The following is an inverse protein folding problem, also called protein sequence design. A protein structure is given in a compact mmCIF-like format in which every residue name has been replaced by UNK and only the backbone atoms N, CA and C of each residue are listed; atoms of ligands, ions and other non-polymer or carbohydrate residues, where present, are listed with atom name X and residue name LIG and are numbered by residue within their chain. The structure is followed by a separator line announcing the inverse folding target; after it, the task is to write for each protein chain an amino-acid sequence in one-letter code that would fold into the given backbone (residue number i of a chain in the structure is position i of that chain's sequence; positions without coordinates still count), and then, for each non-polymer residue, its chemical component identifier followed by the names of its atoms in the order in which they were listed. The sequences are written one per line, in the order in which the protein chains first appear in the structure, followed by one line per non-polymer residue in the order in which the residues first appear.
data_IF_163873913244
#
_entry.id   IF_163873913244
#
_cell.length_a   1.000
_cell.length_b   1.000
_cell.length_c   1.000
_cell.angle_alpha   90.00
_cell.angle_beta   90.00
_cell.angle_gamma   90.00
#
_symmetry.space_group_name_H-M   'P 1'
#
loop_
_entity.id
_entity.type
_entity.pdbx_description
1 polymer ?
#
# COMPACT_ATOMS: atom_id res chain seq x y z
N UNK A 1 -17.11 23.85 15.69
CA UNK A 1 -16.29 23.19 14.41
C UNK A 1 -14.90 23.07 14.95
N UNK A 2 -14.70 22.02 14.55
CA UNK A 2 -13.10 21.48 14.84
C UNK A 2 -12.74 21.87 12.97
N UNK A 3 -11.77 23.04 12.77
CA UNK A 3 -11.20 23.18 11.61
C UNK A 3 -9.70 22.09 11.49
N UNK A 4 -10.02 21.23 10.72
CA UNK A 4 -9.16 19.99 9.87
C UNK A 4 -8.33 20.57 9.45
N UNK A 5 -6.97 20.62 9.65
CA UNK A 5 -5.83 20.92 9.33
C UNK A 5 -5.91 19.98 7.79
N UNK A 6 -5.44 20.45 6.78
CA UNK A 6 -5.29 19.86 5.36
C UNK A 6 -3.85 20.23 4.64
N UNK A 7 -3.25 19.86 4.42
CA UNK A 7 -2.28 20.39 3.81
C UNK A 7 -1.56 19.48 2.47
N UNK A 8 -1.50 19.61 1.22
CA UNK A 8 -1.41 19.15 0.41
C UNK A 8 -0.24 19.21 -0.07
N UNK A 9 0.21 18.09 -0.74
CA UNK A 9 1.69 18.08 -1.44
C UNK A 9 1.49 17.50 -3.12
N UNK A 10 3.13 17.48 -4.01
CA UNK A 10 2.33 16.94 -5.19
C UNK A 10 4.44 16.47 -5.51
N UNK A 11 4.60 16.03 -4.77
CA UNK A 11 6.56 15.59 -5.02
C UNK A 11 6.30 13.91 -5.66
N UNK A 12 7.73 13.47 -5.87
CA UNK A 12 8.00 12.07 -5.56
C UNK A 12 7.74 11.81 -4.29
N UNK A 13 7.12 10.56 -4.18
CA UNK A 13 6.48 9.94 -3.10
C UNK A 13 7.63 9.26 -2.40
N UNK A 14 8.86 8.99 -2.94
CA UNK A 14 10.36 9.04 -1.95
C UNK A 14 10.89 9.94 -1.22
N UNK A 15 11.01 11.35 -2.29
CA UNK A 15 11.73 12.22 -1.72
C UNK A 15 10.52 12.56 -0.46
N UNK A 16 8.96 12.87 -0.98
CA UNK A 16 8.38 13.24 -0.04
C UNK A 16 8.46 12.57 1.46
N UNK A 17 8.48 10.71 1.65
CA UNK A 17 8.39 10.39 2.65
C UNK A 17 10.04 10.57 3.37
N UNK A 18 11.37 10.73 2.66
CA UNK A 18 12.35 10.98 3.32
C UNK A 18 12.17 12.56 3.80
N UNK A 19 11.87 13.02 3.78
CA UNK A 19 11.63 14.81 4.03
C UNK A 19 10.94 14.98 4.93
N UNK A 20 9.91 13.96 4.91
CA UNK A 20 8.43 14.63 6.03
C UNK A 20 9.17 14.27 7.43
N UNK A 21 9.01 14.97 7.91
CA UNK A 21 9.03 14.96 9.89
C UNK A 21 7.73 14.33 10.68
N UNK A 22 7.93 12.88 10.93
CA UNK A 22 7.42 12.50 11.66
C UNK A 22 7.35 12.39 13.11
N UNK A 23 6.10 12.58 13.68
CA UNK A 23 5.83 12.78 15.03
C UNK A 23 5.84 11.34 16.04
N UNK A 24 5.88 11.34 17.35
CA UNK A 24 4.97 10.16 17.99
C UNK A 24 3.88 10.32 17.61
N UNK A 25 3.70 8.99 17.62
CA UNK A 25 1.74 8.58 17.67
C UNK A 25 1.29 9.14 15.52
N UNK A 26 1.98 9.63 14.46
CA UNK A 26 1.88 10.01 13.55
C UNK A 26 1.75 8.46 13.07
N UNK A 27 0.20 8.24 11.67
CA UNK A 27 0.21 7.09 11.26
C UNK A 27 0.19 7.52 9.83
N UNK A 28 0.59 6.39 9.00
CA UNK A 28 0.93 6.90 7.73
C UNK A 28 0.35 6.08 7.08
N UNK A 29 -0.69 6.08 6.04
CA UNK A 29 -1.20 5.43 5.27
C UNK A 29 -0.65 5.29 3.54
N UNK A 30 -0.81 4.31 3.43
CA UNK A 30 -0.08 3.84 1.26
C UNK A 30 -1.23 3.06 1.17
N UNK A 31 -1.53 3.64 -0.15
CA UNK A 31 -2.27 2.98 -1.57
C UNK A 31 -1.37 3.29 -2.77
N UNK A 32 -0.23 2.84 -2.90
CA UNK A 32 0.53 2.82 -4.03
C UNK A 32 -0.68 2.17 -5.52
N UNK A 33 0.35 2.74 -6.41
CA UNK A 33 -0.37 1.63 -7.72
C UNK A 33 0.30 0.35 -7.49
N UNK A 34 -0.79 -0.75 -7.77
CA UNK A 34 -0.45 -1.81 -7.66
C UNK A 34 0.49 -2.37 -8.85
N UNK A 35 1.60 -3.30 -8.61
CA UNK A 35 2.70 -3.91 -9.08
C UNK A 35 1.61 -4.49 -10.29
N UNK A 36 0.70 -5.21 -10.17
CA UNK A 36 0.02 -6.97 -10.97
C UNK A 36 -1.85 -6.09 -11.16
N UNK A 37 -1.58 -5.15 -11.22
CA UNK A 37 -3.07 -4.53 -11.39
C UNK A 37 -2.37 -3.73 -13.20
N UNK A 38 -3.72 -3.37 -13.27
CA UNK A 38 -3.51 -2.32 -14.80
C UNK A 38 -4.39 -1.73 -14.68
N UNK A 39 -4.12 0.14 -14.48
CA UNK A 39 -4.43 1.15 -14.30
C UNK A 39 -3.52 2.21 -14.91
N UNK A 40 -4.16 3.44 -15.36
CA UNK A 40 -3.64 3.92 -16.29
C UNK A 40 -2.59 4.82 -15.23
N UNK A 41 -1.98 4.85 -13.53
CA UNK A 41 -1.85 5.06 -12.89
C UNK A 41 -0.45 4.87 -13.01
N UNK A 42 -0.96 3.30 -13.07
CA UNK A 42 0.35 2.41 -13.27
C UNK A 42 1.40 2.81 -13.99
N UNK A 43 1.64 3.42 -14.96
CA UNK A 43 2.33 3.41 -16.00
C UNK A 43 3.61 3.49 -15.76
N UNK A 44 4.18 4.41 -14.16
CA UNK A 44 5.10 4.64 -13.70
C UNK A 44 5.59 3.68 -12.62
N UNK A 45 4.79 2.97 -12.60
CA UNK A 45 5.21 2.15 -11.15
C UNK A 45 5.62 0.66 -11.92
N UNK A 46 6.76 0.21 -10.90
CA UNK A 46 7.54 -1.04 -11.50
C UNK A 46 8.29 -1.66 -10.19
N UNK A 47 8.76 -3.17 -10.24
CA UNK A 47 9.32 -3.66 -9.50
C UNK A 47 10.08 -2.60 -8.40
N UNK A 48 10.92 -1.76 -8.88
CA UNK A 48 12.24 -1.07 -8.37
C UNK A 48 11.61 0.14 -7.40
N UNK A 49 10.07 0.69 -7.80
CA UNK A 49 9.58 1.86 -7.24
C UNK A 49 9.18 1.33 -5.71
N UNK A 50 8.58 -0.38 -5.88
CA UNK A 50 7.69 -1.36 -4.98
C UNK A 50 9.10 -1.87 -3.78
N UNK A 51 10.19 -2.14 -4.62
CA UNK A 51 11.12 -2.77 -3.50
C UNK A 51 11.59 -0.98 -2.32
N UNK A 52 11.66 0.02 -3.13
CA UNK A 52 12.09 1.22 -2.86
C UNK A 52 11.01 1.89 -1.52
N UNK A 53 9.95 1.64 -1.94
CA UNK A 53 8.79 2.46 -1.16
C UNK A 53 8.61 1.24 0.03
N UNK A 54 8.67 -0.26 0.00
CA UNK A 54 9.54 -1.22 1.01
C UNK A 54 10.11 -1.19 1.82
N UNK A 55 11.58 -0.12 1.17
CA UNK A 55 13.13 0.31 2.03
C UNK A 55 12.15 1.20 2.99
N UNK A 56 11.57 2.13 2.65
CA UNK A 56 11.05 3.26 3.05
C UNK A 56 9.82 2.67 4.63
N UNK A 57 9.07 2.09 3.80
CA UNK A 57 8.24 1.36 5.26
C UNK A 57 9.22 0.41 6.01
N UNK A 58 10.47 -0.26 6.41
CA UNK A 58 11.00 -0.97 6.87
C UNK A 58 11.75 0.69 7.90
N UNK A 59 12.36 1.53 7.09
CA UNK A 59 12.41 2.67 7.93
C UNK A 59 11.93 3.29 9.03
N UNK A 60 10.60 3.68 8.53
CA UNK A 60 9.12 3.74 9.60
C UNK A 60 9.10 2.85 10.65
N UNK A 61 9.11 1.78 10.66
CA UNK A 61 9.04 1.10 11.04
C UNK A 61 10.43 0.98 12.50
N UNK A 62 11.52 0.31 12.13
CA UNK A 62 12.31 1.43 12.60
C UNK A 62 12.90 2.36 13.41
N UNK A 63 12.09 3.41 13.08
CA UNK A 63 11.75 4.94 13.77
C UNK A 63 10.49 4.38 14.88
N UNK A 64 10.00 3.59 14.57
CA UNK A 64 8.43 3.48 15.49
C UNK A 64 7.37 4.41 15.28
N UNK A 65 7.43 5.08 13.62
CA UNK A 65 6.39 5.05 13.05
C UNK A 65 5.75 4.26 12.67
N UNK A 66 4.00 4.58 12.84
CA UNK A 66 2.80 3.37 12.55
C UNK A 66 2.24 3.71 11.20
N UNK A 67 2.30 2.66 10.17
CA UNK A 67 2.06 2.08 8.94
C UNK A 67 0.71 1.34 8.89
N UNK A 68 0.16 1.86 7.70
CA UNK A 68 -0.70 0.75 6.90
C UNK A 68 -0.17 0.87 5.45
N UNK A 69 -0.44 -0.46 4.69
CA UNK A 69 -0.24 -0.45 3.40
C UNK A 69 -1.50 -1.46 2.71
N UNK A 70 -2.03 -0.61 1.65
CA UNK A 70 -2.84 -1.65 0.83
C UNK A 70 -2.19 -2.18 -0.40
N UNK A 71 -2.29 -3.14 -0.95
CA UNK A 71 -1.75 -3.89 -1.91
C UNK A 71 -2.48 -5.40 -2.40
N UNK A 72 -2.12 -5.60 -3.89
CA UNK A 72 -2.18 -7.08 -4.07
C UNK A 72 -1.40 -7.76 -4.25
N UNK A 73 -1.92 -8.88 -3.41
CA UNK A 73 -0.99 -10.16 -3.21
C UNK A 73 -1.29 -10.83 -4.50
N UNK A 74 -2.31 -11.36 -5.57
CA UNK A 74 -2.38 -11.81 -6.40
C UNK A 74 -3.58 -11.22 -7.23
N UNK A 75 -3.58 -11.20 -8.21
CA UNK A 75 -4.93 -10.42 -9.68
C UNK A 75 -4.92 -11.31 -10.92
N UNK A 76 -6.05 -12.03 -11.04
CA UNK A 76 -5.81 -12.42 -12.49
C UNK A 76 -4.49 -13.30 -13.21
N UNK A 77 -4.12 -14.44 -12.26
CA UNK A 77 -2.84 -15.64 -12.57
C UNK A 77 -1.65 -14.79 -12.41
N UNK A 78 -1.84 -13.81 -11.85
CA UNK A 78 -0.42 -12.88 -11.60
C UNK A 78 -0.43 -12.36 -9.96
N UNK A 79 0.86 -13.22 -9.63
CA UNK A 79 1.30 -13.18 -8.09
C UNK A 79 2.59 -12.29 -7.60
N UNK A 80 1.98 -11.40 -6.96
CA UNK A 80 3.09 -10.18 -6.59
C UNK A 80 3.59 -10.89 -5.34
N UNK A 81 5.01 -11.46 -5.80
CA UNK A 81 6.35 -12.17 -4.88
C UNK A 81 6.52 -11.14 -4.07
N UNK A 82 7.44 -9.75 -4.73
CA UNK A 82 8.02 -8.83 -3.69
C UNK A 82 7.00 -8.59 -2.47
N UNK A 83 5.78 -7.92 -2.56
CA UNK A 83 4.64 -7.69 -1.77
C UNK A 83 4.56 -9.04 -0.92
N UNK A 84 4.41 -10.56 -1.06
CA UNK A 84 4.38 -11.56 -0.55
C UNK A 84 5.24 -12.26 0.21
N UNK A 85 6.37 -11.69 -0.28
CA UNK A 85 7.61 -11.75 0.58
C UNK A 85 8.02 -10.99 1.95
N UNK A 86 7.67 -9.73 1.16
CA UNK A 86 8.26 -8.67 1.94
C UNK A 86 7.17 -8.19 3.35
N UNK A 87 5.80 -8.83 3.39
CA UNK A 87 4.82 -8.44 4.16
C UNK A 87 4.68 -9.72 5.17
N UNK A 88 5.68 -10.79 5.25
CA UNK A 88 5.89 -12.10 6.15
C UNK A 88 6.56 -10.92 7.72
N UNK A 89 7.44 -10.22 7.61
CA UNK A 89 7.77 -9.35 8.71
C UNK A 89 6.47 -7.87 9.23
N UNK A 90 5.41 -8.16 8.99
CA UNK A 90 4.50 -7.75 9.24
C UNK A 90 2.79 -7.78 9.56
N UNK A 91 1.91 -7.54 10.29
CA UNK A 91 1.23 -8.24 10.37
C UNK A 91 0.10 -7.61 9.17
N UNK A 92 -0.53 -9.23 8.77
CA UNK A 92 -1.16 -9.41 7.27
C UNK A 92 -2.42 -9.32 7.76
N UNK A 93 -3.76 -8.73 7.19
CA UNK A 93 -4.99 -8.98 7.28
C UNK A 93 -5.73 -9.29 5.60
N UNK A 94 -6.18 -9.95 5.21
CA UNK A 94 -6.53 -10.08 4.24
C UNK A 94 -8.33 -9.21 3.73
N UNK A 95 -8.08 -8.71 2.77
CA UNK A 95 -8.86 -7.68 2.80
C UNK A 95 -10.20 -8.42 1.41
N UNK A 96 -11.34 -8.56 2.16
CA UNK A 96 -12.52 -9.34 1.20
C UNK A 96 -13.46 -8.43 0.45
N UNK A 97 -12.88 -7.82 -0.45
CA UNK A 97 -14.04 -7.09 -1.30
C UNK A 97 -14.97 -7.71 -1.78
N UNK A 98 -15.85 -7.69 -1.80
CA UNK A 98 -17.07 -7.92 -2.18
C UNK A 98 -17.37 -7.25 -3.61
N UNK A 99 -16.34 -6.85 -5.07
CA UNK A 99 -16.95 -6.16 -5.58
C UNK A 99 -17.56 -6.90 -6.65
N UNK A 100 -18.81 -6.50 -6.24
CA UNK A 100 -20.18 -6.96 -7.02
C UNK A 100 -20.05 -5.93 -8.76
N UNK A 101 -19.11 -6.17 -10.04
CA UNK A 101 -19.63 -5.51 -10.48
C UNK A 101 -21.24 -5.72 -11.57
N UNK A 102 -21.37 -4.23 -11.35
CA UNK A 102 -22.55 -4.32 -12.12
C UNK A 102 -23.11 -5.07 -12.91
N UNK A 103 -22.20 -5.50 -14.06
CA UNK A 103 -22.79 -6.30 -15.33
C UNK A 103 -22.22 -7.70 -15.37
N UNK A 104 -21.23 -8.34 -13.89
CA UNK A 104 -20.94 -9.80 -14.17
C UNK A 104 -21.16 -9.84 -12.64
N UNK A 105 -21.88 -11.49 -12.38
CA UNK A 105 -22.27 -11.59 -11.23
C UNK A 105 -20.97 -13.11 -10.59
N UNK A 106 -20.18 -12.86 -10.64
CA UNK A 106 -18.74 -13.72 -10.96
C UNK A 106 -18.27 -13.38 -9.56
N UNK A 107 -17.99 -14.32 -8.82
CA UNK A 107 -17.15 -13.78 -7.64
C UNK A 107 -15.71 -13.25 -7.79
N UNK A 108 -15.24 -12.67 -7.64
CA UNK A 108 -13.99 -12.62 -8.09
C UNK A 108 -13.09 -12.88 -7.08
N UNK A 109 -12.96 -14.32 -7.00
CA UNK A 109 -12.12 -15.41 -6.73
C UNK A 109 -10.74 -15.24 -7.36
N UNK A 110 -10.51 -14.50 -8.47
CA UNK A 110 -9.26 -13.93 -9.12
C UNK A 110 -8.54 -12.80 -8.51
N UNK A 111 -8.37 -12.29 -6.91
CA UNK A 111 -8.28 -11.32 -6.75
C UNK A 111 -7.99 -11.49 -5.09
N UNK A 112 -6.83 -11.15 -4.76
CA UNK A 112 -6.35 -11.20 -3.49
C UNK A 112 -5.55 -9.94 -2.69
N UNK A 113 -6.27 -8.81 -2.18
CA UNK A 113 -5.89 -7.86 -2.02
C UNK A 113 -5.75 -8.04 -0.40
N UNK A 114 -4.59 -7.19 0.44
CA UNK A 114 -3.95 -7.43 1.66
C UNK A 114 -3.76 -6.52 2.14
N UNK A 115 -4.18 -5.94 3.55
CA UNK A 115 -3.79 -4.90 4.48
C UNK A 115 -2.78 -5.36 4.80
N UNK A 116 -1.89 -4.50 5.51
CA UNK A 116 -0.34 -4.69 5.95
C UNK A 116 0.09 -3.55 7.12
N UNK A 117 0.33 -4.18 8.48
CA UNK A 117 0.69 -3.27 9.22
C UNK A 117 1.64 -3.64 10.31
N UNK A 118 2.69 -2.89 11.05
CA UNK A 118 3.75 -2.62 11.65
C UNK A 118 2.89 -2.59 13.01
N UNK A 119 1.74 -2.35 13.49
CA UNK A 119 0.69 -2.75 14.44
C UNK A 119 0.18 -3.72 14.53
N UNK A 120 -0.76 -3.80 15.77
CA UNK A 120 -1.61 -4.74 15.63
C UNK A 120 -3.20 -4.28 16.52
#
# INVERSE_FOLDING_TARGET
MQQNTIIFHNDDYIDFLNHTTYLKNDYVYFDPPYLISNSEYNKLWDSDNEIALYGVLDSLDKKGVLFGITNLVYHKGETNFILKEWAKKYYIFNIKSNYISYNDNTIKEDSQEIFVTNYR
#
